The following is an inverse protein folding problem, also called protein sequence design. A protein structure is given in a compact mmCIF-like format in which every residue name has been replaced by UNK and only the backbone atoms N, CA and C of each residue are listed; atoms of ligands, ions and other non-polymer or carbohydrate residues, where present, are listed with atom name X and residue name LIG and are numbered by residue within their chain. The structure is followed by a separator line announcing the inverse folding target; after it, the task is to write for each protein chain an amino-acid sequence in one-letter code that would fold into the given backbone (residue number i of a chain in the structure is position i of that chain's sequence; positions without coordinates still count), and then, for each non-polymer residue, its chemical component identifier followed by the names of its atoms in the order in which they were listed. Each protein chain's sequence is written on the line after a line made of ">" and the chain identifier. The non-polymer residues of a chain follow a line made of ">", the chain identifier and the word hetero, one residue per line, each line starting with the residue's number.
data_IF_064141115789
#
_entry.id   IF_064141115789
#
_cell.length_a   1.000
_cell.length_b   1.000
_cell.length_c   1.000
_cell.angle_alpha   90.00
_cell.angle_beta   90.00
_cell.angle_gamma   90.00
#
_symmetry.space_group_name_H-M   'P 1'
#
loop_
_entity.id
_entity.type
_entity.pdbx_description
1 polymer ?
#
# COMPACT_ATOMS: atom_id res chain seq x y z
N UNK A 1 4.41 23.10 1.22
CA UNK A 1 2.86 24.01 1.28
C UNK A 1 2.53 24.27 2.69
N UNK A 2 2.93 23.24 3.87
CA UNK A 2 1.95 23.80 5.22
C UNK A 2 2.56 25.72 5.59
N UNK A 3 3.52 26.12 5.69
CA UNK A 3 3.73 27.33 5.50
C UNK A 3 3.04 28.32 4.62
N UNK A 4 2.68 27.78 3.17
CA UNK A 4 1.76 28.62 2.70
C UNK A 4 0.11 28.39 2.51
N UNK A 5 -0.83 27.42 3.79
CA UNK A 5 -1.60 27.24 3.99
C UNK A 5 -1.90 28.00 4.99
N UNK A 6 -1.06 27.74 6.14
CA UNK A 6 -0.87 29.24 7.06
C UNK A 6 -1.30 30.46 7.09
N UNK A 7 -0.28 30.70 5.97
CA UNK A 7 -0.41 32.29 5.27
C UNK A 7 -1.96 32.32 4.57
N UNK A 8 -2.36 32.05 4.22
CA UNK A 8 -3.94 31.95 3.86
C UNK A 8 -4.82 32.00 4.50
N UNK A 9 -5.09 30.87 5.09
CA UNK A 9 -5.63 30.64 6.01
C UNK A 9 -6.20 31.13 6.95
N UNK A 10 -4.59 31.52 7.81
CA UNK A 10 -4.56 32.34 9.40
C UNK A 10 -4.59 31.66 10.55
N UNK A 11 -5.75 32.15 11.18
CA UNK A 11 -6.11 31.53 12.03
C UNK A 11 -7.04 30.33 12.26
N UNK A 12 -6.85 29.20 12.78
CA UNK A 12 -7.41 27.56 12.83
C UNK A 12 -6.55 26.86 11.85
N UNK A 13 -5.74 27.20 10.97
CA UNK A 13 -4.96 26.24 10.19
C UNK A 13 -4.32 25.22 10.35
N UNK A 14 -3.99 25.21 11.65
CA UNK A 14 -3.62 24.22 12.35
C UNK A 14 -4.42 22.54 12.82
N UNK A 15 -5.99 23.32 12.32
CA UNK A 15 -7.03 21.40 12.38
C UNK A 15 -6.68 21.51 10.72
N UNK A 16 -6.28 21.75 10.02
CA UNK A 16 -6.08 21.79 8.58
C UNK A 16 -5.14 20.62 8.33
N UNK A 17 -5.47 19.25 7.76
CA UNK A 17 -4.47 18.27 7.26
C UNK A 17 -3.56 18.64 6.16
N UNK A 18 -2.41 18.54 6.83
CA UNK A 18 -1.99 19.05 5.06
C UNK A 18 -0.11 18.29 5.10
N UNK A 19 -0.75 17.15 4.30
CA UNK A 19 0.25 16.05 4.25
C UNK A 19 -0.04 15.33 3.07
N UNK A 20 1.43 14.20 2.70
CA UNK A 20 1.06 13.63 1.07
C UNK A 20 0.24 12.68 1.74
N UNK A 21 -0.58 11.99 0.65
CA UNK A 21 -0.98 10.36 0.61
C UNK A 21 -0.64 9.39 1.59
N UNK A 22 0.80 9.17 1.54
CA UNK A 22 1.48 8.20 2.60
C UNK A 22 1.47 8.74 3.80
N UNK A 23 1.93 10.06 4.07
CA UNK A 23 1.44 10.61 5.69
C UNK A 23 0.39 10.24 5.96
N UNK A 24 -0.60 10.89 5.33
CA UNK A 24 -1.95 10.36 5.84
C UNK A 24 -2.00 9.23 6.23
N UNK A 25 -2.15 8.12 5.08
CA UNK A 25 -2.36 6.66 5.52
C UNK A 25 -1.63 6.35 6.65
N UNK A 26 0.03 6.70 6.83
CA UNK A 26 0.77 6.08 7.84
C UNK A 26 0.00 6.68 9.09
N UNK A 27 -0.56 7.85 9.64
CA UNK A 27 -1.49 8.38 10.44
C UNK A 27 -2.68 7.45 10.88
N UNK A 28 -3.47 7.27 9.73
CA UNK A 28 -4.87 6.21 9.82
C UNK A 28 -4.46 5.18 10.27
N UNK A 29 -3.21 4.22 9.69
CA UNK A 29 -3.05 2.86 9.94
C UNK A 29 -2.32 3.01 11.45
N UNK A 30 -1.87 3.79 11.67
CA UNK A 30 -1.23 3.73 13.31
C UNK A 30 -2.18 3.88 14.22
N UNK A 31 -3.11 4.43 13.92
CA UNK A 31 -4.49 4.10 14.70
C UNK A 31 -5.31 2.91 14.93
N UNK A 32 -5.32 2.12 13.69
CA UNK A 32 -6.57 1.47 12.96
C UNK A 32 -6.31 0.43 12.88
N UNK A 33 -4.78 -0.22 12.27
CA UNK A 33 -4.54 -1.35 11.58
C UNK A 33 -4.63 -2.47 12.44
N UNK A 34 -4.72 -2.31 13.33
CA UNK A 34 -5.07 -3.89 14.13
C UNK A 34 -6.85 -4.71 13.81
N UNK A 35 -7.26 -3.59 12.96
CA UNK A 35 -8.25 -4.15 12.74
C UNK A 35 -8.51 -4.82 11.74
N UNK A 36 -7.09 -4.74 10.66
CA UNK A 36 -6.40 -5.58 9.73
C UNK A 36 -5.48 -6.93 9.93
N UNK A 37 -5.37 -6.85 11.46
CA UNK A 37 -5.05 -7.96 11.74
C UNK A 37 -2.62 -7.13 11.98
N UNK A 38 -2.83 -6.75 12.03
CA UNK A 38 -1.24 -5.90 12.22
C UNK A 38 -1.24 -5.32 13.80
N UNK A 39 -0.03 -5.39 13.98
CA UNK A 39 0.66 -4.70 15.73
C UNK A 39 0.70 -2.86 14.60
N UNK A 40 0.07 -1.91 15.85
CA UNK A 40 0.18 -0.87 15.38
C UNK A 40 1.75 -0.21 14.99
N UNK A 41 2.44 -0.49 15.43
CA UNK A 41 4.07 -0.61 15.34
C UNK A 41 4.63 -1.16 14.65
N UNK A 42 4.02 -1.14 13.44
CA UNK A 42 4.73 -1.92 12.48
C UNK A 42 5.44 -1.11 11.56
N UNK A 43 6.35 -1.73 11.12
CA UNK A 43 7.85 -1.18 10.18
C UNK A 43 7.07 -1.01 8.82
N UNK A 44 8.26 0.15 8.47
CA UNK A 44 8.05 0.68 7.17
C UNK A 44 8.99 -0.01 6.00
N UNK A 45 9.37 -0.81 5.03
CA UNK A 45 10.13 -0.97 4.31
C UNK A 45 10.58 -0.17 3.38
N UNK A 46 11.53 0.21 3.04
CA UNK A 46 12.14 0.82 1.65
C UNK A 46 12.44 0.14 0.79
N UNK A 47 12.92 0.76 0.03
CA UNK A 47 13.59 0.09 -1.21
C UNK A 47 14.55 -0.89 -1.20
N UNK A 48 15.56 -1.14 -0.21
CA UNK A 48 16.84 -2.24 0.10
C UNK A 48 15.80 -2.69 1.22
N UNK A 49 15.35 -2.72 1.60
CA UNK A 49 14.72 -3.74 2.57
C UNK A 49 13.69 -4.31 1.39
N UNK A 50 12.61 -3.92 1.16
CA UNK A 50 12.05 -4.57 -0.12
C UNK A 50 12.64 -5.79 -1.03
N UNK A 51 13.98 -4.97 -1.05
CA UNK A 51 14.83 -6.08 -2.24
C UNK A 51 15.38 -7.31 -0.88
N UNK A 52 15.98 -7.01 -0.41
CA UNK A 52 16.68 -7.86 0.52
C UNK A 52 14.94 -9.36 0.95
N UNK A 53 13.47 -8.53 1.29
CA UNK A 53 12.86 -9.46 1.84
C UNK A 53 12.43 -10.12 0.22
N UNK A 54 12.57 -10.05 -0.90
CA UNK A 54 12.16 -10.27 -2.77
C UNK A 54 13.43 -11.68 -2.72
N UNK A 55 14.57 -11.30 -2.23
CA UNK A 55 15.84 -12.35 -2.24
C UNK A 55 15.43 -13.28 -1.68
N UNK A 56 14.91 -13.15 -0.56
CA UNK A 56 14.71 -14.62 0.41
C UNK A 56 13.32 -15.57 -0.19
N UNK A 57 11.92 -14.55 -0.49
CA UNK A 57 11.41 -14.69 -1.40
C UNK A 57 11.25 -15.55 -2.86
N UNK A 58 12.33 -15.12 -3.54
CA UNK A 58 12.89 -16.20 -4.50
C UNK A 58 13.60 -16.91 -4.34
N UNK A 59 14.29 -17.10 -3.01
CA UNK A 59 15.34 -18.00 -2.58
C UNK A 59 13.96 -19.47 -2.24
N UNK A 60 12.94 -19.09 -1.02
CA UNK A 60 12.07 -20.16 -1.10
C UNK A 60 11.39 -20.72 -2.66
N UNK A 61 11.12 -20.18 -3.53
CA UNK A 61 10.70 -20.42 -4.78
C UNK A 61 11.46 -20.62 -5.59
N UNK A 62 12.46 -21.01 -5.46
CA UNK A 62 13.68 -21.51 -6.04
C UNK A 62 13.22 -20.89 -7.67
N UNK A 63 13.62 -19.54 -7.10
CA UNK A 63 13.69 -18.53 -8.49
C UNK A 63 14.77 -18.06 -9.11
N UNK A 64 14.88 -18.23 -10.10
CA UNK A 64 16.64 -18.04 -10.57
C UNK A 64 16.97 -16.24 -10.79
N UNK A 65 17.39 -15.69 -9.97
CA UNK A 65 17.32 -14.25 -10.16
C UNK A 65 18.54 -14.00 -11.29
N UNK A 66 19.26 -13.95 -11.47
CA UNK A 66 19.75 -14.07 -13.08
C UNK A 66 18.90 -13.92 -14.29
N UNK A 67 18.14 -14.83 -14.24
CA UNK A 67 16.62 -14.45 -15.62
C UNK A 67 15.70 -13.70 -15.06
N UNK A 68 15.60 -13.37 -13.67
CA UNK A 68 14.22 -12.66 -13.20
C UNK A 68 14.82 -11.66 -12.16
N UNK A 69 15.13 -11.09 -12.49
CA UNK A 69 15.87 -9.41 -11.60
C UNK A 69 14.53 -9.52 -10.31
N UNK A 70 14.82 -9.12 -9.24
CA UNK A 70 14.15 -8.46 -7.44
C UNK A 70 13.45 -7.46 -8.34
N UNK A 71 14.18 -6.90 -8.98
CA UNK A 71 13.40 -5.34 -9.51
C UNK A 71 12.21 -4.72 -10.26
N UNK A 72 12.42 -6.38 -11.24
CA UNK A 72 10.93 -6.82 -12.19
C UNK A 72 10.14 -7.10 -10.92
N UNK A 73 10.08 -7.94 -10.39
CA UNK A 73 9.01 -8.84 -10.00
C UNK A 73 8.51 -7.37 -8.64
N UNK A 74 9.13 -6.96 -8.05
CA UNK A 74 8.92 -5.25 -6.97
C UNK A 74 8.24 -4.37 -7.89
N UNK A 75 8.42 -4.05 -9.04
CA UNK A 75 7.41 -3.73 -9.90
C UNK A 75 6.67 -4.45 -10.35
N UNK A 76 5.98 -5.05 -10.74
CA UNK A 76 5.11 -5.96 -11.22
C UNK A 76 3.73 -5.83 -9.72
N UNK A 77 4.67 -6.13 -8.86
CA UNK A 77 3.74 -5.97 -7.64
C UNK A 77 3.03 -4.45 -6.98
N UNK A 78 4.15 -3.53 -7.22
CA UNK A 78 3.88 -2.18 -7.47
C UNK A 78 2.84 -2.09 -8.17
N UNK A 79 2.59 -2.50 -9.07
CA UNK A 79 1.90 -2.10 -10.41
C UNK A 79 0.33 -2.88 -9.99
N UNK A 80 0.31 -3.89 -9.49
CA UNK A 80 -0.69 -4.77 -9.05
C UNK A 80 -1.74 -3.84 -8.03
N UNK A 81 -0.81 -3.66 -6.89
CA UNK A 81 -1.32 -2.89 -5.72
C UNK A 81 -1.62 -1.17 -5.83
N UNK A 82 -1.03 -0.41 -7.29
CA UNK A 82 -1.96 0.77 -7.27
C UNK A 82 -3.39 0.56 -7.85
N UNK A 83 -3.35 -1.05 -8.78
CA UNK A 83 -4.31 -0.68 -8.94
C UNK A 83 -5.38 -1.95 -8.23
N UNK A 84 -5.12 -1.92 -6.59
CA UNK A 84 -6.25 -2.73 -5.63
C UNK A 84 -6.10 -3.90 -5.78
N UNK A 85 -5.36 -4.79 -6.52
CA UNK A 85 -5.29 -5.85 -7.22
C UNK A 85 -4.66 -6.64 -6.13
N UNK A 86 -5.83 -7.52 -5.09
CA UNK A 86 -5.21 -8.39 -4.23
C UNK A 86 -4.16 -9.47 -4.76
N UNK A 87 -3.17 -9.83 -3.87
CA UNK A 87 -2.42 -11.48 -4.20
C UNK A 87 -3.67 -12.64 -4.56
N UNK A 88 -4.61 -12.88 -3.72
CA UNK A 88 -5.74 -13.36 -3.90
C UNK A 88 -6.43 -13.55 -5.73
N UNK A 89 -6.53 -12.26 -5.28
CA UNK A 89 -7.35 -11.63 -7.07
C UNK A 89 -6.39 -12.16 -8.17
N UNK A 90 -5.26 -11.59 -7.88
CA UNK A 90 -4.59 -11.91 -9.19
C UNK A 90 -4.12 -13.51 -9.19
N UNK A 91 -3.66 -14.44 -8.10
CA UNK A 91 -4.01 -15.88 -8.54
C UNK A 91 -5.25 -16.50 -8.63
N UNK A 92 -6.63 -15.66 -8.56
CA UNK A 92 -7.21 -16.21 -9.47
C UNK A 92 -7.62 -15.93 -10.48
N UNK A 93 -6.70 -14.91 -11.22
CA UNK A 93 -6.84 -14.60 -12.63
C UNK A 93 -5.87 -14.88 -13.19
N UNK A 94 -4.75 -15.89 -12.74
CA UNK A 94 -3.84 -16.56 -13.06
C UNK A 94 -4.18 -18.23 -13.31
N UNK A 95 -5.07 -18.45 -12.82
CA UNK A 95 -5.71 -19.88 -12.35
C UNK A 95 -6.69 -19.64 -13.84
N UNK A 96 -7.39 -18.62 -14.05
CA UNK A 96 -8.10 -18.60 -15.68
C UNK A 96 -7.23 -18.92 -16.77
N UNK A 97 -5.89 -18.18 -16.29
CA UNK A 97 -5.03 -18.35 -17.80
C UNK A 97 -4.12 -19.59 -17.94
N UNK A 98 -3.81 -20.03 -19.16
CA UNK A 98 -3.05 -20.87 -18.59
C UNK A 98 -1.37 -20.77 -19.28
N UNK A 99 -0.93 -19.19 -18.65
CA UNK A 99 0.11 -18.72 -18.49
C UNK A 99 1.12 -19.16 -17.98
N UNK A 100 1.67 -20.00 -17.48
CA UNK A 100 2.58 -20.10 -16.11
C UNK A 100 3.51 -18.82 -15.87
N UNK A 101 3.46 -17.86 -16.50
CA UNK A 101 4.70 -17.01 -15.87
C UNK A 101 3.60 -16.02 -15.42
N UNK A 102 1.99 -15.54 -15.72
CA UNK A 102 1.25 -15.20 -14.45
C UNK A 102 1.24 -15.94 -12.96
N UNK A 103 0.67 -17.18 -13.33
CA UNK A 103 0.77 -18.03 -12.10
C UNK A 103 1.91 -18.00 -11.18
N UNK A 104 3.35 -18.20 -11.83
CA UNK A 104 4.60 -17.65 -11.21
C UNK A 104 4.53 -16.08 -10.30
N UNK A 105 4.17 -15.01 -11.02
CA UNK A 105 3.90 -13.76 -10.66
C UNK A 105 3.08 -14.01 -9.67
N UNK A 106 1.97 -14.82 -9.97
CA UNK A 106 1.07 -14.69 -8.26
C UNK A 106 1.25 -15.03 -7.57
N UNK A 107 2.13 -16.30 -7.35
CA UNK A 107 2.68 -17.15 -6.52
C UNK A 107 3.72 -16.05 -5.87
N UNK A 108 4.85 -15.47 -6.46
CA UNK A 108 5.85 -14.35 -5.65
C UNK A 108 4.74 -13.13 -4.96
N UNK A 109 3.89 -13.29 -5.62
CA UNK A 109 3.09 -11.42 -4.79
C UNK A 109 2.69 -11.91 -3.40
N UNK A 110 2.00 -13.22 -3.43
CA UNK A 110 1.06 -13.80 -2.69
C UNK A 110 3.03 -13.86 -1.08
N UNK A 111 3.86 -14.71 -1.35
CA UNK A 111 4.47 -14.88 -0.54
C UNK A 111 5.38 -13.61 -0.13
N UNK A 112 5.41 -12.62 -1.11
CA UNK A 112 6.01 -11.21 -0.46
C UNK A 112 4.96 -10.52 0.51
N UNK A 113 3.96 -10.72 0.08
CA UNK A 113 2.61 -10.29 1.07
C UNK A 113 2.84 -10.93 2.85
N UNK A 114 2.70 -12.19 2.49
CA UNK A 114 2.68 -13.45 3.48
C UNK A 114 4.24 -12.77 4.19
N UNK A 115 5.48 -12.72 3.62
CA UNK A 115 6.36 -12.50 4.60
C UNK A 115 6.45 -10.86 5.31
N UNK A 116 6.09 -9.78 4.46
CA UNK A 116 5.68 -8.63 4.88
C UNK A 116 4.94 -9.13 6.19
N UNK A 117 3.67 -9.50 6.00
CA UNK A 117 2.70 -9.64 7.39
C UNK A 117 3.35 -10.41 8.47
N UNK A 118 4.46 -11.56 8.43
CA UNK A 118 4.82 -12.18 9.21
C UNK A 118 5.76 -11.15 9.64
N UNK A 119 6.69 -10.19 9.29
CA UNK A 119 7.29 -9.49 9.88
C UNK A 119 6.68 -7.96 10.56
N UNK A 120 5.36 -7.79 10.29
CA UNK A 120 4.58 -6.57 11.02
C UNK A 120 5.12 -6.34 9.89
N UNK A 121 5.17 -5.72 8.52
CA UNK A 121 5.90 -4.78 8.05
C UNK A 121 4.82 -4.23 6.53
N UNK A 122 5.15 -3.48 6.60
CA UNK A 122 4.12 -2.15 4.99
C UNK A 122 5.39 -2.38 4.08
N UNK A 123 5.23 -2.23 2.97
CA UNK A 123 6.16 -0.89 1.65
C UNK A 123 5.59 -0.13 1.26
N UNK A 124 5.56 1.10 0.95
CA UNK A 124 4.96 2.11 0.70
C UNK A 124 3.86 2.15 -0.05
N UNK A 125 3.35 1.08 -1.09
CA UNK A 125 2.18 0.86 -1.63
C UNK A 125 0.90 0.22 -0.67
N UNK A 126 1.50 -0.71 0.35
CA UNK A 126 0.86 -0.79 1.34
C UNK A 126 0.13 -0.16 2.35
N UNK A 127 0.59 1.10 2.25
CA UNK A 127 0.48 2.36 3.28
C UNK A 127 -1.01 2.86 2.51
N UNK A 128 -1.42 2.90 1.56
CA UNK A 128 -2.58 3.35 0.17
C UNK A 128 -3.30 1.89 0.23
N UNK A 129 -3.03 1.02 -0.17
CA UNK A 129 -3.98 -0.27 -0.25
C UNK A 129 -4.81 -0.45 1.25
N UNK A 130 -3.55 -0.83 2.32
CA UNK A 130 -4.36 -0.93 3.63
C UNK A 130 -5.16 -0.09 3.98
N UNK A 131 -4.51 1.01 3.59
CA UNK A 131 -5.83 1.86 4.69
C UNK A 131 -7.22 2.04 3.38
N UNK A 132 -7.53 2.05 2.05
CA UNK A 132 -8.51 1.59 1.51
C UNK A 132 -9.12 0.45 1.61
N UNK A 133 -8.32 -0.55 2.19
CA UNK A 133 -8.99 -1.93 2.71
C UNK A 133 -9.63 -1.87 4.09
N UNK A 134 -9.16 -0.97 4.89
CA UNK A 134 -9.26 -0.71 6.47
C UNK A 134 -10.71 0.36 6.38
N UNK A 135 -10.53 1.33 5.18
CA UNK A 135 -11.82 2.09 5.26
C UNK A 135 -13.07 1.43 4.43
N UNK A 136 -13.04 0.33 3.53
CA UNK A 136 -13.54 -0.52 2.96
C UNK A 136 -14.27 -1.28 3.86
N UNK A 137 -13.66 -2.21 4.60
CA UNK A 137 -13.97 -3.28 6.03
C UNK A 137 -14.37 -2.37 6.88
N UNK A 138 -14.08 -1.33 7.79
CA UNK A 138 -14.61 -0.93 8.78
C UNK A 138 -15.27 0.45 8.49
N UNK A 139 -16.68 0.26 8.79
CA UNK A 139 -17.45 1.20 8.48
C UNK A 139 -17.53 2.17 9.49
N UNK A 140 -16.59 2.00 10.94
CA UNK A 140 -16.48 2.52 12.04
C UNK A 140 -15.34 4.26 11.93
N UNK A 141 -14.36 3.04 11.49
CA UNK A 141 -13.36 3.93 10.81
C UNK A 141 -13.93 5.06 9.67
N UNK A 142 -14.08 4.31 8.75
CA UNK A 142 -14.64 5.21 7.29
C UNK A 142 -15.87 6.57 7.85
N UNK A 143 -16.77 5.89 8.84
CA UNK A 143 -17.64 6.78 8.98
C UNK A 143 -16.91 8.06 9.94
N UNK A 144 -15.65 8.03 11.09
CA UNK A 144 -15.42 8.82 11.77
C UNK A 144 -14.38 9.66 11.26
N UNK A 145 -13.47 9.40 9.46
CA UNK A 145 -12.91 10.02 8.73
C UNK A 145 -13.70 10.83 8.20
N UNK A 146 -14.94 10.31 7.35
CA UNK A 146 -15.86 11.31 6.60
C UNK A 146 -16.42 12.51 7.54
N UNK A 147 -16.75 12.22 8.59
CA UNK A 147 -17.29 13.43 9.31
C UNK A 147 -16.43 13.97 9.86
N UNK A 148 -14.84 13.57 10.00
CA UNK A 148 -13.94 14.55 10.44
C UNK A 148 -13.66 15.41 8.97
N UNK A 149 -13.76 14.69 7.70
CA UNK A 149 -12.74 15.57 6.22
C UNK A 149 -13.56 15.82 6.13
N UNK A 150 -14.53 17.25 6.18
CA UNK A 150 -15.88 17.56 5.63
C UNK A 150 -15.37 17.87 3.77
N UNK A 151 -14.03 18.86 3.63
CA UNK A 151 -13.42 19.10 2.37
C UNK A 151 -12.43 18.19 2.35
N UNK A 152 -11.84 18.61 1.46
CA UNK A 152 -10.55 16.98 0.52
C UNK A 152 -10.16 17.92 -0.60
N UNK A 153 -8.72 18.58 -0.78
CA UNK A 153 -8.43 18.74 -1.34
C UNK A 153 -7.05 18.45 -2.21
N UNK A 154 -6.95 17.87 -3.22
CA UNK A 154 -5.69 16.84 -4.02
C UNK A 154 -5.06 17.76 -4.96
N UNK A 155 -3.50 18.04 -4.95
CA UNK A 155 -3.31 18.89 -5.52
C UNK A 155 -2.38 18.11 -6.60
N UNK A 156 -2.45 18.57 -7.65
CA UNK A 156 -1.62 17.56 -8.86
C UNK A 156 -2.35 15.89 -9.24
N UNK A 157 -3.88 16.56 -9.31
CA UNK A 157 -4.60 15.19 -8.74
C UNK A 157 -4.65 14.21 -10.26
N UNK A 158 -4.47 14.82 -11.25
CA UNK A 158 -3.88 14.20 -12.74
C UNK A 158 -3.02 13.17 -12.63
N UNK A 159 -2.11 13.22 -11.59
CA UNK A 159 -0.80 12.20 -11.18
C UNK A 159 -1.12 10.81 -10.36
N UNK A 160 -3.07 11.25 -9.69
CA UNK A 160 -3.07 10.12 -9.15
C UNK A 160 -3.47 8.86 -9.38
N UNK A 161 -3.12 7.62 -8.77
CA UNK A 161 -3.30 6.36 -9.41
C UNK A 161 -4.58 5.94 -8.95
N UNK A 162 -5.08 4.54 -9.46
CA UNK A 162 -6.41 4.12 -8.90
C UNK A 162 -6.32 4.02 -7.50
N UNK A 163 -5.70 3.45 -7.13
CA UNK A 163 -5.11 3.41 -5.38
C UNK A 163 -5.37 4.53 -4.44
N UNK A 164 -4.97 5.88 -5.04
CA UNK A 164 -5.05 6.96 -5.04
C UNK A 164 -6.48 7.46 -4.67
N UNK A 165 -7.03 7.32 -5.59
CA UNK A 165 -8.52 7.92 -6.04
C UNK A 165 -8.94 7.34 -5.23
N UNK A 166 -9.41 5.73 -4.71
CA UNK A 166 -10.68 5.47 -3.84
C UNK A 166 -10.12 5.85 -2.50
#
# INVERSE_FOLDING_TARGET
>A
MRERVDKIVGFGSESVWVSTFHSTCVRILRRYIDRLGYDTRFAIYDTEDQKTLMKEVCRKLNIDTKKTKERSLLAQISHAKDELITPTELMQRALTSSDYAKRKQAEVYREYQEALHKNNALDFDDLIMKTVELLQSDPEVKNYYQERFHYIMVDEYQDTNTAQFE
#
